data_IF_813343700075
#
_entry.id   IF_813343700075
#
_cell.length_a   1.000
_cell.length_b   1.000
_cell.length_c   1.000
_cell.angle_alpha   90.00
_cell.angle_beta   90.00
_cell.angle_gamma   90.00
#
_symmetry.space_group_name_H-M   'P 1'
#
loop_
_entity.id
_entity.type
_entity.pdbx_description
1 polymer ?
#
# COMPACT_ATOMS: atom_id res chain seq x y z
N UNK A 1 -31.67 49.55 33.40
CA UNK A 1 -31.79 49.41 32.04
C UNK A 1 -31.53 48.65 31.28
N UNK A 2 -32.38 47.24 30.98
CA UNK A 2 -33.54 47.52 29.48
C UNK A 2 -32.41 47.40 28.41
N UNK A 3 -32.09 46.61 27.77
CA UNK A 3 -32.33 46.00 26.73
C UNK A 3 -31.46 45.56 25.70
N UNK A 4 -31.26 44.30 25.53
CA UNK A 4 -31.62 43.66 24.06
C UNK A 4 -30.11 43.89 23.30
N UNK A 5 -29.05 43.07 22.36
CA UNK A 5 -29.86 41.54 21.71
C UNK A 5 -29.20 40.93 21.74
N UNK A 6 -29.52 39.61 21.45
CA UNK A 6 -28.60 38.13 20.99
C UNK A 6 -28.34 38.56 19.37
N UNK A 7 -27.31 37.80 19.17
CA UNK A 7 -27.46 37.15 17.82
C UNK A 7 -26.91 35.86 17.90
N UNK A 8 -27.49 34.49 17.97
CA UNK A 8 -26.88 33.27 17.85
C UNK A 8 -26.65 33.17 16.43
N UNK A 9 -25.39 32.96 16.05
CA UNK A 9 -24.39 32.39 14.97
C UNK A 9 -24.14 30.56 15.16
N UNK A 10 -25.50 29.63 15.01
CA UNK A 10 -25.42 27.94 15.11
C UNK A 10 -25.17 28.07 13.87
N UNK A 11 -24.19 26.48 13.89
CA UNK A 11 -24.32 25.36 12.48
C UNK A 11 -23.29 26.05 11.37
N UNK A 12 -22.47 25.09 11.40
CA UNK A 12 -21.67 24.36 9.81
C UNK A 12 -20.88 23.24 10.85
N UNK A 13 -21.28 22.34 11.21
CA UNK A 13 -20.48 21.12 11.33
C UNK A 13 -20.57 20.67 9.73
N UNK A 14 -19.85 20.27 8.93
CA UNK A 14 -20.17 19.32 7.94
C UNK A 14 -19.60 18.27 8.39
N UNK A 15 -20.55 17.48 8.56
CA UNK A 15 -20.37 15.62 8.64
C UNK A 15 -19.94 15.46 7.30
N UNK A 16 -18.84 15.18 6.84
CA UNK A 16 -18.31 14.57 5.69
C UNK A 16 -19.32 13.57 5.39
N UNK A 17 -19.86 13.45 4.24
CA UNK A 17 -21.00 12.12 4.23
C UNK A 17 -20.09 11.32 3.65
N UNK A 18 -19.58 10.15 3.94
CA UNK A 18 -18.83 9.11 3.95
C UNK A 18 -19.73 8.19 2.85
N UNK A 19 -19.17 8.72 1.45
CA UNK A 19 -19.79 7.79 0.30
C UNK A 19 -19.37 7.10 0.27
N UNK A 20 -20.08 5.73 0.49
CA UNK A 20 -19.76 4.42 0.64
C UNK A 20 -19.81 4.28 -0.66
N UNK A 21 -18.95 3.95 -1.43
CA UNK A 21 -18.91 3.80 -3.03
C UNK A 21 -19.33 2.46 -2.91
N UNK A 22 -20.16 2.14 -3.63
CA UNK A 22 -20.75 1.01 -3.72
C UNK A 22 -19.73 0.40 -5.25
N UNK A 23 -19.99 -1.05 -5.12
CA UNK A 23 -19.26 -1.34 -6.19
C UNK A 23 -19.22 -3.11 -6.03
N UNK A 24 -18.88 -3.97 -6.81
CA UNK A 24 -18.57 -5.35 -7.12
C UNK A 24 -17.69 -5.61 -5.95
N UNK A 25 -18.51 -6.84 -5.12
CA UNK A 25 -17.69 -7.48 -3.91
C UNK A 25 -17.84 -8.90 -4.60
N UNK A 26 -16.93 -9.37 -5.26
CA UNK A 26 -16.12 -10.83 -5.85
C UNK A 26 -15.07 -10.94 -4.61
N UNK A 27 -14.71 -12.59 -4.98
CA UNK A 27 -13.39 -12.77 -4.07
C UNK A 27 -12.31 -12.07 -4.05
N UNK A 28 -11.75 -11.55 -2.70
CA UNK A 28 -10.79 -10.70 -3.01
C UNK A 28 -9.51 -11.55 -4.15
N UNK A 29 -8.31 -11.01 -4.47
CA UNK A 29 -7.18 -11.49 -5.48
C UNK A 29 -6.85 -12.06 -4.39
N UNK A 30 -6.06 -13.10 -5.09
CA UNK A 30 -4.91 -14.28 -4.20
C UNK A 30 -3.85 -13.54 -3.85
N UNK A 31 -3.35 -13.98 -2.79
CA UNK A 31 -2.01 -13.17 -2.24
C UNK A 31 -0.90 -14.42 -2.28
N UNK A 32 -0.04 -14.38 -2.79
CA UNK A 32 1.40 -14.61 -2.95
C UNK A 32 2.10 -14.79 -2.24
N UNK A 33 2.87 -15.72 -1.69
CA UNK A 33 4.04 -15.63 -0.59
C UNK A 33 5.40 -15.04 -1.43
N UNK A 34 6.32 -14.78 -1.05
CA UNK A 34 7.75 -13.85 -1.44
C UNK A 34 8.52 -15.47 -2.14
N UNK A 35 8.20 -16.41 -1.11
CA UNK A 35 9.16 -18.01 -1.83
C UNK A 35 8.08 -18.45 -3.28
N UNK A 36 6.53 -17.91 -3.56
CA UNK A 36 5.92 -18.38 -4.40
C UNK A 36 6.50 -17.48 -5.70
N UNK A 37 6.84 -15.88 -5.25
CA UNK A 37 6.49 -15.01 -5.92
C UNK A 37 8.43 -15.29 -7.33
N UNK A 38 9.32 -15.63 -6.00
CA UNK A 38 10.37 -16.05 -7.16
C UNK A 38 10.43 -17.07 -8.02
N UNK A 39 9.38 -18.23 -8.18
CA UNK A 39 9.36 -19.16 -9.05
C UNK A 39 8.09 -18.72 -10.13
N UNK A 40 7.73 -17.66 -9.99
CA UNK A 40 7.02 -16.95 -11.11
C UNK A 40 7.87 -16.64 -12.54
N UNK A 41 6.94 -16.72 -13.78
CA UNK A 41 7.21 -16.01 -15.02
C UNK A 41 8.13 -14.58 -14.71
N UNK A 42 8.46 -13.62 -15.54
CA UNK A 42 8.55 -12.53 -15.38
C UNK A 42 7.31 -11.55 -16.40
N UNK A 43 7.10 -10.64 -15.93
CA UNK A 43 5.44 -9.90 -16.45
C UNK A 43 4.41 -10.46 -15.35
N UNK A 44 4.81 -11.44 -14.29
CA UNK A 44 3.52 -11.69 -13.91
C UNK A 44 3.07 -11.08 -12.62
N UNK A 45 1.84 -10.84 -12.13
CA UNK A 45 1.25 -10.00 -11.38
C UNK A 45 1.36 -10.88 -9.98
N UNK A 46 1.72 -10.03 -8.88
CA UNK A 46 1.76 -10.21 -7.70
C UNK A 46 1.09 -9.71 -6.53
N UNK A 47 0.11 -10.28 -5.27
CA UNK A 47 -0.33 -9.57 -4.65
C UNK A 47 0.60 -10.36 -3.24
N UNK A 48 1.32 -9.30 -2.51
CA UNK A 48 2.33 -9.92 -1.28
C UNK A 48 1.73 -8.91 0.23
N UNK A 49 2.18 -9.50 1.06
CA UNK A 49 1.59 -8.58 2.39
C UNK A 49 3.03 -9.42 3.22
N UNK A 50 3.63 -8.31 3.76
CA UNK A 50 4.99 -8.30 4.43
C UNK A 50 5.65 -7.00 4.96
N UNK A 51 6.80 -6.57 5.30
CA UNK A 51 7.43 -5.53 5.68
C UNK A 51 8.51 -5.52 4.94
N UNK A 52 8.55 -4.08 4.59
CA UNK A 52 9.96 -3.06 4.25
C UNK A 52 10.70 -3.26 5.11
N UNK A 53 11.62 -3.60 5.23
CA UNK A 53 12.79 -3.95 6.01
C UNK A 53 14.06 -2.70 5.86
N UNK A 54 14.64 -2.42 4.91
CA UNK A 54 15.72 -2.00 4.56
C UNK A 54 15.91 -1.59 2.82
N UNK A 55 16.21 -0.57 2.92
CA UNK A 55 16.10 0.12 1.54
C UNK A 55 18.11 -0.29 1.10
N UNK A 56 18.12 -0.55 0.01
CA UNK A 56 19.31 -1.50 -0.96
C UNK A 56 19.71 -0.63 -1.86
N UNK A 57 19.14 0.34 -2.43
CA UNK A 57 19.16 1.27 -3.93
C UNK A 57 17.96 2.79 -3.43
N UNK A 58 18.21 3.37 -4.96
CA UNK A 58 17.89 4.41 -4.92
C UNK A 58 15.86 4.01 -5.06
N UNK A 59 15.70 3.65 -5.71
CA UNK A 59 14.03 3.13 -5.30
C UNK A 59 13.76 1.60 -5.09
N UNK A 60 15.07 1.23 -4.50
CA UNK A 60 14.64 -0.25 -4.63
C UNK A 60 15.13 -0.59 -3.18
N UNK A 61 14.33 -1.41 -2.40
CA UNK A 61 13.73 -2.00 -0.90
C UNK A 61 13.95 -3.73 -0.65
N UNK A 62 14.32 -3.82 0.08
CA UNK A 62 14.15 -5.43 0.93
C UNK A 62 12.81 -5.64 1.33
N UNK A 63 12.03 -6.57 0.36
CA UNK A 63 10.81 -6.68 1.29
C UNK A 63 10.50 -8.35 2.05
N UNK A 64 10.09 -8.51 3.21
CA UNK A 64 9.91 -9.26 3.90
C UNK A 64 8.84 -10.48 3.84
N UNK A 65 8.32 -11.24 3.96
CA UNK A 65 7.32 -12.41 4.72
C UNK A 65 7.88 -13.63 5.52
N UNK A 66 7.12 -14.12 5.91
CA UNK A 66 7.48 -15.39 6.80
C UNK A 66 8.22 -16.62 5.55
N UNK A 67 8.02 -16.26 4.52
CA UNK A 67 8.46 -17.55 3.64
C UNK A 67 9.94 -17.13 3.10
N UNK A 68 10.54 -15.82 3.09
CA UNK A 68 11.72 -14.83 2.74
C UNK A 68 11.81 -13.67 2.26
N UNK A 69 12.32 -13.37 1.87
CA UNK A 69 13.35 -11.73 1.12
C UNK A 69 13.42 -11.96 -0.68
N UNK A 70 12.77 -10.74 -0.85
CA UNK A 70 12.66 -10.05 -2.34
C UNK A 70 12.64 -8.86 -2.23
N UNK A 71 13.92 -8.49 -3.13
CA UNK A 71 13.93 -6.76 -3.54
C UNK A 71 12.98 -6.51 -4.50
N UNK A 72 12.29 -5.29 -4.41
CA UNK A 72 10.88 -4.05 -4.19
C UNK A 72 11.75 -3.17 -5.02
N UNK A 73 10.95 -2.71 -6.38
CA UNK A 73 11.24 -1.47 -6.84
C UNK A 73 10.09 -0.57 -6.68
N UNK A 74 10.53 0.66 -5.94
CA UNK A 74 9.11 1.27 -5.62
C UNK A 74 9.39 2.78 -6.02
N UNK A 75 8.92 3.29 -6.62
CA UNK A 75 8.91 4.94 -7.29
C UNK A 75 8.16 5.47 -6.02
N UNK A 76 8.79 7.00 -6.29
CA UNK A 76 8.34 7.74 -5.03
C UNK A 76 6.84 8.43 -5.14
N UNK A 77 6.40 8.51 -6.49
CA UNK A 77 4.82 8.07 -6.65
C UNK A 77 4.01 7.02 -5.94
N UNK A 78 4.39 5.80 -5.55
CA UNK A 78 3.71 4.71 -5.05
C UNK A 78 3.47 4.66 -3.67
N UNK A 79 4.26 5.42 -3.22
CA UNK A 79 4.11 5.39 -1.98
C UNK A 79 2.65 6.40 -1.16
N UNK A 80 2.26 7.45 -2.04
CA UNK A 80 1.07 8.22 -2.20
C UNK A 80 0.91 8.57 -0.79
N UNK A 81 2.23 9.51 0.05
CA UNK A 81 2.16 10.23 0.87
C UNK A 81 2.00 9.34 2.21
N UNK A 82 2.25 7.98 2.50
CA UNK A 82 2.15 6.90 3.43
C UNK A 82 3.87 6.67 3.94
N UNK A 83 3.68 7.38 4.86
CA UNK A 83 4.69 6.76 6.00
C UNK A 83 4.92 5.30 6.06
N UNK A 84 5.95 4.61 5.79
CA UNK A 84 6.13 3.35 6.21
C UNK A 84 7.31 3.01 6.96
N UNK A 85 7.45 2.46 7.88
CA UNK A 85 8.88 1.93 8.93
C UNK A 85 8.93 0.41 8.72
N UNK A 86 10.14 -0.14 9.04
CA UNK A 86 10.37 -1.71 9.15
C UNK A 86 9.24 -2.43 10.10
N UNK A 87 8.68 -1.75 11.43
CA UNK A 87 7.37 -2.60 11.84
C UNK A 87 6.07 -2.48 11.35
N UNK A 88 5.61 -1.60 10.11
CA UNK A 88 4.65 -1.67 9.31
C UNK A 88 4.00 -3.15 8.72
N UNK A 89 2.88 -3.56 8.68
CA UNK A 89 2.85 -4.59 7.69
C UNK A 89 2.34 -3.50 6.80
N UNK A 90 2.68 -3.96 5.30
CA UNK A 90 2.19 -3.64 4.16
C UNK A 90 1.90 -4.37 2.99
N UNK A 91 0.64 -4.39 2.02
CA UNK A 91 0.36 -5.10 0.82
C UNK A 91 1.09 -4.17 -0.09
N UNK A 92 1.87 -4.89 -1.67
CA UNK A 92 2.32 -4.83 -2.39
C UNK A 92 1.56 -4.70 -3.61
N UNK A 93 1.44 -4.47 -4.64
CA UNK A 93 0.73 -5.30 -5.57
C UNK A 93 1.81 -4.76 -6.92
N UNK A 94 1.93 -5.41 -7.74
CA UNK A 94 3.22 -5.34 -8.89
C UNK A 94 3.61 -6.40 -9.94
N UNK A 95 4.23 -6.63 -10.35
CA UNK A 95 4.66 -7.21 -11.67
C UNK A 95 5.76 -7.65 -11.20
N UNK A 96 6.03 -8.95 -11.55
CA UNK A 96 7.78 -9.47 -11.38
C UNK A 96 8.64 -9.27 -12.11
N UNK A 97 9.44 -8.82 -11.69
CA UNK A 97 10.56 -8.33 -13.11
C UNK A 97 11.99 -9.19 -12.93
N UNK A 98 12.01 -9.90 -14.10
CA UNK A 98 13.00 -10.97 -13.79
C UNK A 98 13.63 -11.45 -15.22
N UNK A 99 15.20 -11.21 -14.33
CA UNK A 99 16.23 -11.09 -15.59
C UNK A 99 17.19 -12.25 -14.90
N UNK A 100 18.19 -12.97 -16.15
CA UNK A 100 19.11 -14.24 -16.11
C UNK A 100 19.78 -13.89 -14.56
N UNK A 101 19.61 -12.97 -13.58
CA UNK A 101 20.54 -12.76 -12.58
C UNK A 101 20.01 -12.09 -11.21
N UNK A 102 18.91 -11.52 -11.52
CA UNK A 102 17.92 -10.91 -10.83
C UNK A 102 15.65 -11.50 -10.73
N UNK A 103 15.95 -11.06 -9.81
CA UNK A 103 14.28 -11.21 -9.07
C UNK A 103 13.43 -10.72 -8.34
N UNK A 104 12.88 -10.07 -8.75
CA UNK A 104 12.17 -8.26 -8.16
C UNK A 104 10.68 -8.13 -8.43
N UNK A 105 10.30 -7.19 -7.65
CA UNK A 105 8.92 -6.77 -7.84
C UNK A 105 8.95 -5.18 -7.85
N UNK A 106 8.57 -4.83 -9.45
CA UNK A 106 8.13 -3.77 -9.76
C UNK A 106 6.90 -3.12 -9.34
N UNK A 107 6.41 -2.65 -7.96
CA UNK A 107 5.60 -2.14 -7.50
C UNK A 107 4.86 -1.24 -7.90
N UNK A 108 3.17 -1.26 -8.35
CA UNK A 108 2.63 -0.46 -9.13
C UNK A 108 1.42 0.39 -7.70
N UNK A 109 1.25 -0.54 -6.57
CA UNK A 109 0.33 -0.21 -5.67
C UNK A 109 1.22 -0.76 -4.29
N UNK A 110 1.12 0.17 -2.98
CA UNK A 110 1.63 -0.20 -1.73
C UNK A 110 0.62 0.30 -0.89
N UNK A 111 0.30 -0.25 0.20
CA UNK A 111 -0.96 0.04 0.81
C UNK A 111 -0.38 -0.51 2.63
N UNK A 112 -0.18 0.81 3.38
CA UNK A 112 -0.44 0.05 4.80
C UNK A 112 -1.52 -0.40 5.24
N UNK A 113 -1.07 -2.13 5.97
CA UNK A 113 -2.33 -2.59 6.79
C UNK A 113 -2.48 -2.41 7.99
N UNK A 114 -3.78 -2.19 8.84
CA UNK A 114 -4.03 -1.60 10.11
C UNK A 114 -4.25 -2.78 10.74
#
# INVERSE_FOLDING_TARGET
MKKVLIAALISGVSFGAFAQQGGFQGPEAERSTVAQAKELKDDAWVILEGSIVKKVGDERYEFRDNSGTIVTDIDDSVWAGQNVSPKDKVRIEGEIDKDLSSVEVDVKALKLLK
#
